data_IF_719566158205
#
_entry.id   IF_719566158205
#
_cell.length_a   1.000
_cell.length_b   1.000
_cell.length_c   1.000
_cell.angle_alpha   90.00
_cell.angle_beta   90.00
_cell.angle_gamma   90.00
#
_symmetry.space_group_name_H-M   'P 1'
#
loop_
_entity.id
_entity.type
_entity.pdbx_description
1 polymer ?
#
# COMPACT_ATOMS: atom_id res chain seq x y z
N UNK A 1 8.66 13.84 -3.28
CA UNK A 1 7.93 13.81 -4.94
C UNK A 1 8.40 12.88 -5.62
N UNK A 2 8.85 12.75 -5.85
CA UNK A 2 9.97 12.10 -7.18
C UNK A 2 9.40 10.79 -7.22
N UNK A 3 8.68 9.79 -6.23
CA UNK A 3 8.21 9.14 -6.70
C UNK A 3 6.79 9.11 -7.41
N UNK A 4 5.99 10.12 -7.27
CA UNK A 4 5.01 10.78 -7.76
C UNK A 4 5.25 11.14 -9.26
N UNK A 5 6.17 11.96 -9.45
CA UNK A 5 6.78 11.87 -10.67
C UNK A 5 6.94 10.95 -11.50
N UNK A 6 7.84 10.40 -11.04
CA UNK A 6 8.09 8.93 -11.71
C UNK A 6 6.47 8.03 -12.72
N UNK A 7 5.90 7.98 -11.81
CA UNK A 7 4.61 7.01 -12.00
C UNK A 7 3.16 7.88 -12.31
N UNK A 8 3.53 9.71 -12.92
CA UNK A 8 2.55 10.17 -13.08
C UNK A 8 1.54 9.89 -13.96
N UNK A 9 2.05 9.48 -15.25
CA UNK A 9 0.85 8.55 -15.81
C UNK A 9 -0.08 7.90 -14.86
N UNK A 10 0.51 6.86 -14.21
CA UNK A 10 -0.38 5.71 -13.26
C UNK A 10 -1.05 6.76 -12.12
N UNK A 11 -0.63 7.41 -11.51
CA UNK A 11 -1.24 8.23 -10.74
C UNK A 11 -2.49 8.79 -11.16
N UNK A 12 -2.00 9.66 -12.43
CA UNK A 12 -3.33 10.29 -13.03
C UNK A 12 -4.72 9.38 -13.71
N UNK A 13 -4.20 8.53 -14.08
CA UNK A 13 -5.00 7.10 -14.17
C UNK A 13 -6.16 6.73 -13.15
N UNK A 14 -5.30 6.24 -11.96
CA UNK A 14 -5.88 6.04 -11.17
C UNK A 14 -6.55 7.29 -9.91
N UNK A 15 -6.37 8.02 -9.94
CA UNK A 15 -7.22 9.40 -9.90
C UNK A 15 -8.39 9.30 -10.49
N UNK A 16 -8.79 9.39 -11.89
CA UNK A 16 -9.41 9.05 -12.73
C UNK A 16 -10.58 8.27 -12.38
N UNK A 17 -9.77 6.82 -12.12
CA UNK A 17 -10.44 4.80 -12.12
C UNK A 17 -11.27 5.10 -11.03
N UNK A 18 -10.46 5.90 -10.06
CA UNK A 18 -11.42 5.56 -8.56
C UNK A 18 -11.85 6.87 -7.58
N UNK A 19 -12.31 7.69 -8.65
CA UNK A 19 -13.05 9.26 -8.40
C UNK A 19 -12.13 9.49 -7.32
N UNK A 20 -10.43 10.01 -7.35
CA UNK A 20 -9.45 10.47 -6.71
C UNK A 20 -9.27 11.58 -6.97
N UNK A 21 -10.69 12.26 -7.32
CA UNK A 21 -9.99 14.04 -8.52
C UNK A 21 -10.03 14.90 -8.15
N UNK A 22 -10.19 15.35 -6.80
CA UNK A 22 -10.88 16.55 -6.15
C UNK A 22 -9.58 16.64 -5.64
N UNK A 23 -9.29 18.11 -5.49
CA UNK A 23 -7.55 18.38 -4.40
C UNK A 23 -7.96 17.70 -3.14
N UNK A 24 -9.03 17.65 -2.56
CA UNK A 24 -9.33 17.29 -1.19
C UNK A 24 -8.99 15.68 -1.18
N UNK A 25 -9.82 15.07 -1.81
CA UNK A 25 -9.12 13.56 -2.26
C UNK A 25 -7.92 13.11 -2.62
N UNK A 26 -7.44 14.05 -3.35
CA UNK A 26 -5.39 13.86 -3.87
C UNK A 26 -5.09 14.11 -2.51
N UNK A 27 -5.44 15.07 -1.77
CA UNK A 27 -4.24 15.00 -0.74
C UNK A 27 -4.44 14.13 0.93
N UNK A 28 -5.80 13.79 1.14
CA UNK A 28 -5.87 12.60 1.63
C UNK A 28 -5.45 10.94 1.80
N UNK A 29 -5.43 11.39 0.38
CA UNK A 29 -5.27 10.01 -0.06
C UNK A 29 -3.57 9.55 -0.34
N UNK A 30 -2.82 10.29 -0.84
CA UNK A 30 -1.41 10.97 -0.76
C UNK A 30 -0.77 11.02 0.75
N UNK A 31 -1.52 11.93 1.69
CA UNK A 31 -0.89 11.60 2.89
C UNK A 31 -1.08 10.34 3.14
N UNK A 32 -2.23 9.41 3.44
CA UNK A 32 -2.28 8.24 4.20
C UNK A 32 -1.09 7.33 3.32
N UNK A 33 -1.07 7.20 1.82
CA UNK A 33 0.03 6.65 1.08
C UNK A 33 1.53 6.99 2.04
N UNK A 34 2.04 8.42 1.90
CA UNK A 34 3.45 8.56 2.72
C UNK A 34 3.31 8.26 3.80
N UNK A 35 2.42 7.78 4.82
CA UNK A 35 3.21 7.34 5.61
C UNK A 35 3.09 5.89 5.77
N UNK A 36 1.82 5.44 5.13
CA UNK A 36 2.51 3.50 5.12
C UNK A 36 3.16 3.37 4.10
N UNK A 37 4.00 3.75 3.52
CA UNK A 37 4.82 3.69 2.72
C UNK A 37 6.39 4.47 2.84
N UNK A 38 6.21 4.76 4.48
CA UNK A 38 7.11 5.58 4.65
C UNK A 38 7.82 6.50 3.66
N UNK A 39 6.89 7.31 3.29
CA UNK A 39 7.62 8.14 1.94
C UNK A 39 7.80 8.17 0.51
N UNK A 40 6.83 6.62 0.75
CA UNK A 40 7.15 5.91 -0.82
C UNK A 40 7.95 5.15 -1.29
N UNK A 41 8.93 5.17 -0.47
CA UNK A 41 10.28 4.11 -0.21
C UNK A 41 9.59 2.77 0.05
N UNK A 42 8.89 2.33 1.01
CA UNK A 42 9.06 0.93 1.13
C UNK A 42 7.24 0.22 0.42
N UNK A 43 7.88 -1.04 0.12
CA UNK A 43 6.89 -1.45 -1.09
C UNK A 43 6.75 -3.48 -0.68
N UNK A 44 8.02 -3.27 0.02
CA UNK A 44 8.09 -4.85 0.98
C UNK A 44 7.99 -4.61 2.39
N UNK A 45 7.09 -5.10 3.16
CA UNK A 45 7.43 -5.69 4.48
C UNK A 45 9.03 -6.63 4.62
N UNK A 46 9.64 -6.24 5.49
CA UNK A 46 10.75 -6.93 5.96
C UNK A 46 10.64 -7.32 7.61
N UNK A 47 10.63 -9.16 7.62
CA UNK A 47 10.51 -9.60 8.93
C UNK A 47 11.87 -9.93 9.64
N UNK A 48 12.75 -9.05 9.03
CA UNK A 48 14.44 -9.07 9.68
C UNK A 48 14.33 -8.52 11.53
N UNK A 49 13.55 -9.17 12.35
CA UNK A 49 13.43 -8.86 13.29
C UNK A 49 14.87 -9.88 14.10
N UNK A 50 14.57 -9.12 15.37
CA UNK A 50 15.54 -9.43 16.46
C UNK A 50 14.58 -10.48 17.10
N UNK A 51 15.04 -11.87 17.77
CA UNK A 51 13.94 -12.29 19.25
C UNK A 51 13.03 -11.28 19.82
N UNK A 52 13.84 -10.35 20.22
CA UNK A 52 13.47 -9.47 21.22
C UNK A 52 11.91 -8.22 20.52
N UNK A 53 12.86 -8.21 18.99
CA UNK A 53 11.72 -7.35 18.14
C UNK A 53 10.66 -7.97 17.80
N UNK A 54 11.17 -9.20 17.13
CA UNK A 54 9.78 -10.67 17.11
C UNK A 54 8.55 -10.55 18.41
N UNK A 55 8.96 -10.46 19.74
CA UNK A 55 7.96 -10.88 21.03
C UNK A 55 7.32 -9.55 20.97
N UNK A 56 8.26 -8.16 20.99
CA UNK A 56 7.71 -6.96 20.89
C UNK A 56 6.59 -6.30 20.06
N UNK A 57 6.96 -7.24 18.40
CA UNK A 57 5.66 -6.55 17.32
C UNK A 57 4.45 -7.36 17.39
N UNK A 58 5.08 -8.47 17.54
CA UNK A 58 3.98 -9.66 17.59
C UNK A 58 3.18 -9.87 18.89
N UNK A 59 4.22 -9.98 19.50
CA UNK A 59 3.39 -11.01 21.60
C UNK A 59 3.44 -12.67 21.53
N UNK A 60 3.27 -12.71 22.33
CA UNK A 60 4.23 -14.04 22.71
C UNK A 60 3.19 -15.18 22.04
N UNK A 61 1.69 -14.90 21.92
CA UNK A 61 0.37 -15.60 21.84
C UNK A 61 0.94 -15.91 19.81
N UNK A 62 1.40 -14.96 19.22
CA UNK A 62 1.64 -15.41 17.95
C UNK A 62 2.75 -16.09 17.58
N UNK A 63 4.39 -15.92 18.10
CA UNK A 63 5.43 -16.43 17.96
C UNK A 63 5.60 -16.65 19.71
N UNK A 64 6.35 -17.81 19.56
CA UNK A 64 6.84 -18.10 21.13
C UNK A 64 8.09 -17.56 20.92
N UNK A 65 8.66 -17.07 22.69
CA UNK A 65 9.79 -17.19 22.98
C UNK A 65 10.92 -17.92 22.34
N UNK A 66 10.52 -19.22 22.26
CA UNK A 66 11.41 -20.15 21.06
C UNK A 66 11.72 -20.20 19.59
N UNK A 67 10.36 -20.11 19.59
CA UNK A 67 10.41 -19.68 18.18
C UNK A 67 11.12 -18.04 17.41
N UNK A 68 10.81 -17.38 18.35
CA UNK A 68 11.30 -16.13 18.10
C UNK A 68 13.27 -16.26 17.88
N UNK A 69 13.63 -16.56 19.34
CA UNK A 69 15.06 -17.04 19.38
C UNK A 69 15.51 -17.82 17.98
N UNK A 70 15.06 -18.92 17.69
CA UNK A 70 15.00 -19.66 16.58
C UNK A 70 15.08 -19.18 15.36
N UNK A 71 14.31 -18.16 14.70
CA UNK A 71 13.91 -17.82 13.79
C UNK A 71 14.83 -15.87 13.62
N UNK A 72 14.53 -15.97 14.66
CA UNK A 72 14.82 -13.92 14.90
C UNK A 72 16.51 -14.01 13.99
N UNK A 73 16.76 -12.61 13.82
CA UNK A 73 18.42 -12.69 13.49
C UNK A 73 19.04 -12.08 14.99
N UNK A 74 20.51 -12.80 14.57
CA UNK A 74 21.06 -12.41 15.94
C UNK A 74 23.06 -12.48 15.48
N UNK A 75 23.74 -12.23 16.10
CA UNK A 75 25.08 -11.73 15.82
C UNK A 75 25.51 -12.90 14.79
N UNK A 76 25.12 -14.55 15.17
CA UNK A 76 25.64 -15.50 14.83
C UNK A 76 24.56 -16.39 13.58
N UNK A 77 23.70 -15.82 13.12
CA UNK A 77 22.16 -16.05 12.01
C UNK A 77 21.07 -14.93 11.60
N UNK A 78 21.20 -14.35 10.00
CA UNK A 78 19.96 -13.92 9.81
C UNK A 78 19.26 -14.41 9.73
N UNK A 79 17.85 -13.48 10.30
CA UNK A 79 16.69 -13.72 10.36
C UNK A 79 15.67 -14.67 9.10
N UNK A 80 14.97 -15.64 9.28
CA UNK A 80 14.54 -17.03 8.49
C UNK A 80 13.11 -16.04 8.71
N UNK A 81 12.92 -15.30 7.55
CA UNK A 81 11.83 -14.19 6.92
C UNK A 81 10.80 -15.23 6.63
N UNK A 82 10.85 -15.70 5.76
CA UNK A 82 9.96 -17.20 5.75
C UNK A 82 8.92 -17.82 7.21
N UNK A 83 9.81 -18.48 7.64
CA UNK A 83 9.36 -18.98 8.77
C UNK A 83 9.01 -17.89 9.86
N UNK A 84 9.32 -16.85 10.00
CA UNK A 84 8.60 -15.96 10.80
C UNK A 84 7.06 -15.67 9.91
N UNK A 85 7.20 -14.79 8.81
CA UNK A 85 5.91 -14.91 8.44
C UNK A 85 5.11 -16.08 8.34
N UNK A 86 5.48 -17.15 8.02
CA UNK A 86 4.30 -18.34 7.84
C UNK A 86 3.92 -18.65 9.60
N UNK A 87 4.63 -18.22 10.79
CA UNK A 87 4.25 -18.40 11.55
C UNK A 87 3.32 -17.24 12.23
N UNK A 88 4.11 -15.73 12.09
CA UNK A 88 2.50 -14.53 12.32
C UNK A 88 1.54 -14.35 11.55
N UNK A 89 1.69 -15.08 10.39
CA UNK A 89 0.28 -14.35 9.67
C UNK A 89 -0.11 -16.09 9.15
N UNK A 90 -0.02 -16.96 9.62
CA UNK A 90 -0.46 -18.36 9.33
C UNK A 90 -1.30 -18.72 10.46
N UNK A 91 -1.59 -20.19 10.65
CA UNK A 91 -1.77 -20.75 11.90
C UNK A 91 -3.30 -20.09 11.89
N UNK A 92 -4.01 -20.67 12.99
CA UNK A 92 -5.79 -20.22 13.20
C UNK A 92 -6.01 -18.96 13.35
N UNK A 93 -5.09 -17.64 13.72
CA UNK A 93 -5.21 -16.42 13.62
C UNK A 93 -5.02 -15.55 12.22
N UNK A 94 -4.36 -16.57 11.23
CA UNK A 94 -4.19 -16.01 10.01
C UNK A 94 -5.70 -16.63 9.18
N UNK A 95 -5.65 -17.82 9.28
CA UNK A 95 -6.90 -18.58 8.84
C UNK A 95 -8.03 -17.34 9.16
N UNK A 96 -8.28 -17.14 10.27
CA UNK A 96 -9.56 -15.90 11.17
C UNK A 96 -8.96 -14.49 10.09
N UNK A 97 -8.24 -14.21 10.10
CA UNK A 97 -7.87 -12.84 9.68
C UNK A 97 -7.46 -12.36 8.33
N UNK A 98 -6.89 -13.14 7.87
CA UNK A 98 -6.10 -12.90 6.36
C UNK A 98 -6.70 -13.92 5.51
N UNK A 99 -7.35 -15.39 6.06
CA UNK A 99 -7.52 -16.08 4.78
C UNK A 99 -6.78 -17.28 4.54
N UNK A 100 -5.28 -16.82 5.26
CA UNK A 100 -4.60 -17.77 5.19
C UNK A 100 -4.79 -18.99 5.33
N UNK A 101 -4.83 -20.02 4.56
CA UNK A 101 -5.84 -21.62 4.50
C UNK A 101 -4.46 -22.54 4.50
N UNK A 102 -3.57 -22.58 3.63
CA UNK A 102 -2.74 -23.29 2.85
C UNK A 102 -1.09 -23.02 3.49
N UNK A 103 -0.45 -24.28 3.95
CA UNK A 103 0.94 -24.08 3.95
C UNK A 103 1.54 -23.32 3.27
N UNK A 104 2.41 -21.99 3.94
CA UNK A 104 3.49 -21.19 3.48
C UNK A 104 2.26 -19.98 2.73
N UNK A 105 1.08 -19.23 3.31
CA UNK A 105 0.35 -18.66 3.06
C UNK A 105 1.10 -17.54 4.12
N UNK A 106 1.78 -17.37 5.04
CA UNK A 106 1.76 -16.11 5.64
C UNK A 106 3.11 -15.65 4.88
N UNK A 107 4.35 -16.63 4.59
CA UNK A 107 4.90 -15.55 3.59
C UNK A 107 4.49 -15.36 1.87
N UNK A 108 3.63 -16.31 1.38
CA UNK A 108 2.99 -16.09 -0.07
C UNK A 108 2.52 -14.71 -0.20
N UNK A 109 1.95 -14.49 1.07
CA UNK A 109 0.58 -13.11 0.77
C UNK A 109 1.12 -12.00 2.42
N UNK A 110 2.14 -12.35 2.85
CA UNK A 110 3.19 -10.93 3.01
C UNK A 110 2.82 -9.73 2.85
N UNK A 111 3.24 -8.66 3.91
CA UNK A 111 2.63 -7.09 3.42
C UNK A 111 2.83 -6.57 2.04
N UNK A 112 2.52 -6.30 0.72
CA UNK A 112 3.79 -5.49 -0.61
C UNK A 112 2.34 -4.47 -0.87
N UNK A 113 3.04 -3.45 -1.14
CA UNK A 113 2.88 -2.31 -2.42
C UNK A 113 2.88 -1.39 -0.87
N UNK A 114 1.92 -0.35 -1.26
CA UNK A 114 1.78 1.40 -1.04
C UNK A 114 0.92 1.30 0.29
N UNK A 115 -0.10 0.06 0.50
CA UNK A 115 -0.65 -0.19 1.92
C UNK A 115 -0.47 -1.35 2.59
N UNK A 116 0.19 -2.13 2.09
CA UNK A 116 1.00 -2.92 3.05
C UNK A 116 -0.28 -4.42 2.52
N UNK A 117 -0.77 -4.27 1.36
CA UNK A 117 -1.70 -5.53 0.85
C UNK A 117 -1.28 -7.26 1.79
N UNK A 118 -1.80 -7.45 2.64
CA UNK A 118 -1.67 -8.73 3.59
C UNK A 118 -2.75 -9.65 3.60
N UNK A 119 -2.46 -10.86 3.38
CA UNK A 119 -3.28 -12.10 3.79
C UNK A 119 -3.97 -12.82 2.15
N UNK A 120 -4.21 -14.04 1.95
CA UNK A 120 -4.49 -14.79 1.12
C UNK A 120 -6.30 -13.83 0.36
N UNK A 121 -7.00 -13.68 1.62
CA UNK A 121 -8.37 -13.04 1.40
C UNK A 121 -8.17 -11.98 0.25
N UNK A 122 -7.43 -10.88 0.90
CA UNK A 122 -7.17 -9.33 0.82
C UNK A 122 -6.65 -9.79 -0.66
N UNK A 123 -5.70 -10.27 -1.14
CA UNK A 123 -5.00 -10.40 -2.31
C UNK A 123 -6.20 -11.05 -3.73
N UNK A 124 -6.66 -12.42 -2.81
CA UNK A 124 -7.92 -12.68 -3.96
C UNK A 124 -9.13 -11.59 -4.26
N UNK A 125 -9.59 -10.64 -3.32
CA UNK A 125 -10.80 -9.91 -3.42
C UNK A 125 -9.73 -8.30 -4.49
N UNK A 126 -8.63 -8.03 -4.33
CA UNK A 126 -7.93 -7.29 -5.45
C UNK A 126 -8.38 -7.91 -6.94
N UNK A 127 -8.08 -9.61 -6.83
CA UNK A 127 -7.75 -10.53 -7.97
C UNK A 127 -9.10 -10.12 -8.55
N UNK A 128 -9.64 -10.31 -7.70
CA UNK A 128 -11.63 -10.51 -8.53
C UNK A 128 -11.62 -9.24 -8.70
N UNK A 129 -11.38 -8.23 -8.02
CA UNK A 129 -11.85 -6.58 -8.65
C UNK A 129 -11.10 -6.14 -9.86
N UNK A 130 -9.68 -6.96 -10.21
CA UNK A 130 -8.70 -6.00 -11.23
C UNK A 130 -8.25 -6.65 -12.18
N UNK A 131 -8.61 -8.14 -12.19
CA UNK A 131 -8.24 -9.33 -13.37
C UNK A 131 -6.62 -9.66 -12.73
N UNK A 132 -5.88 -8.86 -12.41
CA UNK A 132 -4.79 -9.00 -12.35
C UNK A 132 -4.35 -10.40 -11.26
N UNK A 133 -3.68 -11.39 -12.03
CA UNK A 133 -3.60 -12.65 -11.24
C UNK A 133 -2.39 -12.59 -9.72
N UNK A 134 -2.73 -11.97 -8.89
CA UNK A 134 -1.54 -11.55 -7.56
C UNK A 134 -1.51 -12.39 -6.54
N UNK A 135 -2.76 -13.96 -7.32
CA UNK A 135 -2.91 -15.00 -5.94
C UNK A 135 -1.78 -15.69 -7.02
N UNK A 136 -1.53 -16.21 -7.99
CA UNK A 136 -0.44 -17.02 -8.80
C UNK A 136 1.24 -16.65 -8.86
N UNK A 137 0.99 -15.17 -8.81
CA UNK A 137 2.34 -14.19 -8.67
C UNK A 137 2.44 -12.64 -7.42
N UNK A 138 2.05 -13.32 -6.21
CA UNK A 138 2.16 -12.17 -5.45
C UNK A 138 3.12 -11.11 -5.36
N UNK A 139 4.29 -11.34 -5.95
CA UNK A 139 5.32 -10.13 -5.78
C UNK A 139 4.62 -9.13 -6.99
N UNK A 140 4.02 -9.27 -7.68
CA UNK A 140 3.18 -8.49 -9.03
C UNK A 140 2.55 -7.20 -7.66
N UNK A 141 2.21 -7.65 -6.76
CA UNK A 141 2.12 -6.60 -5.57
C UNK A 141 2.73 -5.25 -5.05
N UNK A 142 3.97 -5.73 -5.50
CA UNK A 142 4.94 -4.62 -5.19
C UNK A 142 5.36 -3.82 -6.39
N UNK A 143 5.05 -4.38 -7.54
CA UNK A 143 5.07 -3.29 -9.02
C UNK A 143 4.38 -1.89 -8.52
N UNK A 144 5.56 -0.91 -8.93
CA UNK A 144 4.72 0.38 -8.95
C UNK A 144 3.72 1.06 -9.67
N UNK A 145 2.98 0.24 -10.70
CA UNK A 145 1.67 0.37 -11.13
C UNK A 145 0.40 -0.48 -10.29
N UNK A 146 1.07 -1.57 -10.84
CA UNK A 146 -0.09 -2.48 -9.06
C UNK A 146 -0.05 -1.86 -7.82
N UNK A 147 1.17 -1.61 -7.49
CA UNK A 147 0.76 -0.90 -5.53
C UNK A 147 0.03 0.02 -5.57
N UNK A 148 -0.14 0.82 -6.44
CA UNK A 148 -1.02 2.02 -6.90
C UNK A 148 -1.78 1.67 -7.21
N UNK A 149 -2.18 0.93 -8.16
CA UNK A 149 -3.99 0.85 -8.22
C UNK A 149 -4.53 -0.34 -6.86
N UNK A 150 -4.03 -1.07 -6.15
CA UNK A 150 -4.21 -1.31 -5.13
C UNK A 150 -4.52 -0.36 -4.42
N UNK A 151 -3.77 0.61 -3.65
CA UNK A 151 -4.02 1.45 -3.01
C UNK A 151 -5.14 2.72 -3.22
N UNK A 152 -5.50 2.73 -4.85
CA UNK A 152 -6.66 3.25 -5.46
C UNK A 152 -7.79 2.33 -4.83
N UNK A 153 -8.09 0.86 -4.96
CA UNK A 153 -9.03 0.36 -4.88
C UNK A 153 -9.26 -0.03 -3.37
N UNK A 154 -8.17 0.19 -2.72
CA UNK A 154 -8.44 -0.34 -1.15
C UNK A 154 -9.00 1.26 -0.58
N UNK A 155 -8.34 2.09 -1.22
CA UNK A 155 -9.29 3.52 -0.99
C UNK A 155 -10.36 3.71 -1.41
N UNK A 156 -11.20 3.35 -2.32
CA UNK A 156 -12.32 4.07 -2.86
C UNK A 156 -13.20 2.77 -2.58
N UNK A 157 -12.59 1.44 -3.57
CA UNK A 157 -13.77 0.10 -3.45
C UNK A 157 -13.86 -0.17 -2.01
N UNK A 158 -12.94 -0.57 -1.83
CA UNK A 158 -12.65 -1.76 -0.56
C UNK A 158 -13.09 -0.97 0.99
N UNK A 159 -12.88 0.39 1.00
CA UNK A 159 -13.07 1.37 2.36
C UNK A 159 -14.03 2.25 2.17
N UNK A 160 -14.02 3.04 0.85
CA UNK A 160 -15.20 3.88 0.14
C UNK A 160 -14.63 4.80 0.97
N UNK A 161 -13.49 5.50 0.81
CA UNK A 161 -12.86 6.34 1.33
C UNK A 161 -13.59 8.20 0.79
N UNK A 162 -13.59 8.22 -0.21
CA UNK A 162 -13.33 9.10 -0.93
C UNK A 162 -14.50 10.38 0.08
N UNK A 163 -16.11 9.69 0.34
CA UNK A 163 -16.84 10.51 0.98
C UNK A 163 -16.53 10.94 2.02
N UNK A 164 -15.33 10.44 3.05
CA UNK A 164 -15.06 10.96 4.24
C UNK A 164 -14.22 12.18 4.06
N UNK A 165 -12.88 11.85 2.98
CA UNK A 165 -12.19 12.70 2.74
C UNK A 165 -12.82 13.81 2.11
N UNK A 166 -13.96 14.33 1.44
CA UNK A 166 -14.75 15.24 1.00
C UNK A 166 -15.15 15.92 2.63
N UNK A 167 -15.50 15.58 3.71
CA UNK A 167 -15.55 15.86 4.92
C UNK A 167 -14.59 16.13 5.50
N UNK A 168 -13.72 15.77 5.11
CA UNK A 168 -12.12 16.52 5.54
C UNK A 168 -11.67 15.41 6.75
N UNK A 169 -12.05 14.27 7.61
CA UNK A 169 -12.25 13.53 8.59
C UNK A 169 -10.98 12.68 8.38
N UNK A 170 -10.19 13.18 8.47
CA UNK A 170 -8.21 12.46 8.77
C UNK A 170 -8.43 11.39 9.91
N UNK A 171 -9.03 11.64 10.91
CA UNK A 171 -9.21 10.61 12.01
C UNK A 171 -10.66 9.44 11.40
N UNK A 172 -11.63 9.47 11.08
CA UNK A 172 -11.92 8.79 10.21
C UNK A 172 -11.68 7.48 9.07
N UNK A 173 -10.92 8.47 8.20
CA UNK A 173 -9.65 7.65 7.09
C UNK A 173 -8.60 7.05 7.99
N UNK A 174 -7.75 7.37 9.14
CA UNK A 174 -6.33 7.04 9.65
C UNK A 174 -7.69 5.23 10.53
N UNK A 175 -8.52 5.61 11.30
CA UNK A 175 -9.36 4.49 11.86
C UNK A 175 -9.88 2.98 10.86
N UNK A 176 -10.38 3.87 9.56
CA UNK A 176 -10.53 2.82 8.60
C UNK A 176 -9.57 2.13 7.58
N UNK A 177 -8.48 2.92 7.57
CA UNK A 177 -6.80 2.25 7.28
C UNK A 177 -5.96 1.14 8.29
N UNK A 178 -6.01 1.73 9.56
CA UNK A 178 -5.26 0.92 10.71
C UNK A 178 -6.00 0.47 11.69
N UNK A 179 -7.44 0.19 11.78
CA UNK A 179 -7.50 0.09 12.49
C UNK A 179 -7.78 1.00 13.76
N UNK A 180 -7.15 2.01 13.65
CA UNK A 180 -6.77 3.12 15.20
C UNK A 180 -6.36 4.13 14.74
N UNK A 181 -5.68 5.10 15.88
CA UNK A 181 -5.17 6.69 15.37
C UNK A 181 -3.83 6.33 15.11
N UNK A 182 -3.28 5.29 15.12
CA UNK A 182 -1.15 4.96 15.49
C UNK A 182 -0.82 5.88 14.22
N UNK A 183 0.18 6.89 14.40
CA UNK A 183 0.95 7.78 13.34
C UNK A 183 0.03 9.12 13.21
N UNK A 184 -1.06 9.46 13.77
CA UNK A 184 -2.31 10.64 13.50
C UNK A 184 -1.11 11.83 13.14
N UNK A 185 -1.10 11.95 14.10
CA UNK A 185 -0.26 13.73 13.71
C UNK A 185 0.89 13.87 12.29
N UNK A 186 1.55 12.87 12.45
CA UNK A 186 2.49 12.83 11.05
C UNK A 186 1.40 12.48 9.63
N UNK A 187 0.13 11.71 10.06
CA UNK A 187 -0.99 11.70 8.76
C UNK A 187 -1.65 13.17 8.73
N UNK A 188 -1.85 14.46 9.74
CA UNK A 188 -2.15 15.34 9.59
C UNK A 188 -1.07 16.28 9.09
N UNK A 189 0.21 16.14 9.54
CA UNK A 189 1.41 17.03 8.64
C UNK A 189 0.99 16.79 7.22
N UNK A 190 1.84 14.92 6.98
CA UNK A 190 1.30 15.49 5.34
C UNK A 190 0.42 15.59 4.64
N UNK A 191 -0.92 15.64 5.25
CA UNK A 191 -2.11 16.19 4.83
C UNK A 191 -2.09 17.76 4.68
N UNK A 192 -1.37 18.26 5.80
CA UNK A 192 -0.97 19.80 5.47
C UNK A 192 -0.17 19.68 4.23
N UNK A 193 0.95 19.34 4.23
CA UNK A 193 1.61 19.35 3.04
C UNK A 193 0.95 19.38 1.61
N UNK A 194 0.28 18.11 1.16
CA UNK A 194 -0.04 17.55 -0.24
C UNK A 194 -1.91 18.69 -0.13
N UNK A 195 -2.58 19.43 1.10
CA UNK A 195 -3.12 20.59 0.59
C UNK A 195 -2.68 21.80 0.14
N UNK A 196 -1.19 21.78 0.24
CA UNK A 196 -0.51 23.19 -0.27
C UNK A 196 -0.19 23.11 -1.77
N UNK A 197 0.19 21.94 -2.45
CA UNK A 197 0.51 21.55 -3.42
C UNK A 197 -0.54 21.52 -4.72
N UNK A 198 -0.52 21.93 -5.89
CA UNK A 198 -1.58 21.60 -6.80
C UNK A 198 -0.74 20.36 -7.36
N UNK A 199 -0.82 19.02 -6.65
CA UNK A 199 -0.30 17.57 -7.16
C UNK A 199 -1.13 17.25 -8.55
N UNK A 200 -2.07 17.41 -8.69
CA UNK A 200 -2.71 17.05 -10.53
C UNK A 200 -2.20 17.92 -11.36
N UNK A 201 -1.98 19.53 -11.00
CA UNK A 201 -1.71 20.31 -12.28
C UNK A 201 0.23 19.55 -12.11
N UNK A 202 1.06 19.16 -11.22
CA UNK A 202 2.28 19.10 -11.56
C UNK A 202 2.13 18.02 -12.18
N UNK A 203 1.39 16.83 -11.37
CA UNK A 203 1.49 15.69 -12.70
C UNK A 203 1.22 15.96 -14.02
N UNK A 204 0.13 16.77 -14.11
CA UNK A 204 -0.22 16.87 -15.58
C UNK A 204 0.79 17.44 -16.65
N UNK A 205 1.66 18.25 -15.43
CA UNK A 205 2.85 18.59 -16.49
C UNK A 205 3.75 18.05 -16.54
N UNK A 206 4.29 16.98 -15.42
CA UNK A 206 4.90 16.17 -16.00
C UNK A 206 4.49 14.86 -17.54
N UNK A 207 3.46 14.51 -16.96
CA UNK A 207 3.44 13.78 -18.39
C UNK A 207 3.26 14.70 -19.70
N UNK A 208 3.06 16.39 -19.65
CA UNK A 208 2.48 16.60 -21.01
C UNK A 208 4.17 16.97 -21.51
N UNK A 209 5.31 17.35 -20.44
CA UNK A 209 7.06 17.69 -20.65
C UNK A 209 6.99 16.51 -21.55
N UNK A 210 7.05 15.14 -21.25
CA UNK A 210 7.23 14.03 -21.52
C UNK A 210 7.25 13.53 -22.75
N UNK A 211 5.81 14.08 -22.98
CA UNK A 211 5.02 13.81 -24.47
C UNK A 211 5.81 14.87 -25.82
N UNK A 212 6.06 15.78 -25.04
CA UNK A 212 6.93 17.03 -25.62
C UNK A 212 8.41 16.31 -26.32
N UNK A 213 8.71 16.19 -25.23
CA UNK A 213 10.53 15.11 -25.81
C UNK A 213 10.47 14.06 -26.55
N UNK A 214 9.36 12.97 -26.72
CA UNK A 214 9.24 11.91 -27.14
C UNK A 214 8.15 11.77 -28.00
N UNK A 215 7.81 12.19 -29.33
CA UNK A 215 6.42 12.02 -29.71
C UNK A 215 6.05 10.76 -30.60
N UNK A 216 7.24 9.55 -30.24
CA UNK A 216 6.47 8.05 -30.44
C UNK A 216 5.82 7.35 -29.30
N UNK A 217 5.66 8.04 -28.24
CA UNK A 217 4.69 7.35 -27.49
C UNK A 217 2.96 7.48 -27.55
N UNK A 218 2.72 7.15 -29.16
CA UNK A 218 1.27 7.57 -29.75
C UNK A 218 0.84 6.17 -29.22
N UNK A 219 0.67 5.23 -27.89
CA UNK A 219 0.32 4.34 -27.13
C UNK A 219 -0.94 5.03 -26.62
N UNK A 220 -0.99 6.19 -25.76
CA UNK A 220 -1.65 7.09 -24.69
C UNK A 220 -2.39 8.05 -25.45
N UNK A 221 -3.06 8.34 -25.99
CA UNK A 221 -3.37 9.48 -26.89
C UNK A 221 -5.16 9.64 -25.96
N UNK A 222 -5.54 8.72 -25.30
CA UNK A 222 -6.99 8.41 -24.94
C UNK A 222 -6.76 9.16 -23.38
N UNK A 223 -6.05 10.31 -22.94
CA UNK A 223 -5.76 10.64 -21.45
C UNK A 223 -5.82 12.04 -21.73
N UNK A 224 -5.73 12.63 -23.08
CA UNK A 224 -5.89 14.04 -23.06
C UNK A 224 -6.82 14.99 -23.76
N UNK A 225 -8.36 13.94 -23.35
CA UNK A 225 -9.87 15.28 -23.86
C UNK A 225 -10.05 15.19 -22.52
N UNK A 226 -9.85 15.33 -21.51
CA UNK A 226 -10.11 15.46 -20.42
C UNK A 226 -9.96 17.30 -19.65
N UNK A 227 -10.67 18.17 -20.80
CA UNK A 227 -10.47 19.81 -20.75
C UNK A 227 -11.94 20.18 -20.82
N UNK A 228 -12.39 20.44 -19.88
CA UNK A 228 -13.56 21.50 -19.69
C UNK A 228 -14.04 21.46 -18.38
#
# INVERSE_FOLDING_TARGET
MDFLLTNSITFLSIFNKYAINTPRRIAHFLAQLHEESGGFIKFNESLNYTPQGLIKTFGTNQISVAQANLYGRTAKQKANQQAIANIVYGGNWGKINLGNTLVGDGWRFRGRGLIQLTGRANYQAYKDYSGHDVIANPDLASRPDIAIDIAGWFWSVRFKLNPIADTNNINSITKKINGGLTNLDERVKQLNHYITIDTLGILKKKVKTKFLLNPYYNFWSGFLHLDY
#
